data_IF_732104116342
#
_entry.id   IF_732104116342
#
_cell.length_a   1.000
_cell.length_b   1.000
_cell.length_c   1.000
_cell.angle_alpha   90.00
_cell.angle_beta   90.00
_cell.angle_gamma   90.00
#
_symmetry.space_group_name_H-M   'P 1'
#
loop_
_entity.id
_entity.type
_entity.pdbx_description
1 polymer ?
#
# COMPACT_ATOMS: atom_id res chain seq x y z
N UNK A 1 30.89 3.49 -16.61
CA UNK A 1 30.28 4.08 -16.01
C UNK A 1 28.92 4.89 -16.65
N UNK A 2 27.85 4.54 -15.85
CA UNK A 2 26.71 4.28 -16.48
C UNK A 2 26.25 6.20 -16.82
N UNK A 3 26.44 6.09 -18.58
CA UNK A 3 26.58 7.12 -18.74
C UNK A 3 25.42 7.30 -19.79
N UNK A 4 24.47 8.63 -19.78
CA UNK A 4 23.51 8.91 -20.89
C UNK A 4 24.51 9.83 -21.95
N UNK A 5 24.39 8.84 -23.17
CA UNK A 5 25.38 9.14 -23.73
C UNK A 5 25.73 9.87 -24.81
N UNK A 6 25.26 11.27 -24.05
CA UNK A 6 25.67 12.32 -24.93
C UNK A 6 26.14 13.25 -24.09
N UNK A 7 25.72 13.72 -22.78
CA UNK A 7 26.32 14.96 -21.57
C UNK A 7 27.54 14.70 -20.92
N UNK A 8 27.48 13.34 -20.66
CA UNK A 8 28.48 13.03 -19.23
C UNK A 8 28.03 13.18 -18.11
N UNK A 9 26.71 13.27 -17.77
CA UNK A 9 25.80 13.87 -16.60
C UNK A 9 25.42 11.99 -15.53
N UNK A 10 25.05 12.45 -14.82
CA UNK A 10 24.44 11.21 -13.64
C UNK A 10 23.06 10.87 -14.42
N UNK A 11 22.67 9.63 -14.33
CA UNK A 11 21.25 9.72 -14.74
C UNK A 11 20.06 10.06 -13.63
N UNK A 12 18.93 10.96 -14.21
CA UNK A 12 18.21 11.33 -13.11
C UNK A 12 17.77 10.54 -12.22
N UNK A 13 17.15 11.11 -10.94
CA UNK A 13 16.42 10.26 -10.19
C UNK A 13 14.86 10.23 -10.63
N UNK A 14 13.99 9.59 -10.55
CA UNK A 14 13.21 8.42 -11.43
C UNK A 14 13.22 8.00 -12.67
N UNK A 15 14.55 7.58 -12.92
CA UNK A 15 15.17 6.99 -14.76
C UNK A 15 16.63 6.18 -13.70
N UNK A 16 16.25 5.29 -14.82
CA UNK A 16 17.39 4.39 -15.20
C UNK A 16 17.91 4.67 -16.17
N UNK A 17 19.52 4.42 -16.54
CA UNK A 17 19.91 4.84 -18.21
C UNK A 17 21.08 3.29 -18.33
N UNK A 18 20.34 2.41 -19.03
CA UNK A 18 20.96 1.23 -19.28
C UNK A 18 21.91 1.45 -20.13
N UNK A 19 23.28 0.85 -20.13
CA UNK A 19 24.55 0.84 -21.21
C UNK A 19 24.12 0.81 -22.70
N UNK A 20 24.05 2.10 -23.41
CA UNK A 20 24.18 2.17 -24.74
C UNK A 20 22.86 2.69 -24.56
N UNK A 21 21.52 2.69 -23.90
CA UNK A 21 20.20 3.77 -23.85
C UNK A 21 20.76 4.58 -24.25
N UNK A 22 19.84 5.24 -25.59
CA UNK A 22 20.07 6.89 -25.93
C UNK A 22 19.63 7.91 -25.52
N UNK A 23 18.43 7.30 -24.31
CA UNK A 23 17.77 8.27 -23.48
C UNK A 23 17.74 7.47 -21.78
N UNK A 24 17.47 8.37 -21.13
CA UNK A 24 17.16 8.08 -19.87
C UNK A 24 15.66 6.95 -19.93
N UNK A 25 15.46 6.04 -19.13
CA UNK A 25 14.29 5.33 -18.68
C UNK A 25 13.59 5.12 -17.88
N UNK A 26 12.31 6.04 -17.82
CA UNK A 26 11.24 5.91 -16.62
C UNK A 26 11.28 4.71 -15.53
N UNK A 27 11.43 4.67 -14.49
CA UNK A 27 10.82 3.93 -13.42
C UNK A 27 9.16 3.59 -13.61
N UNK A 28 9.12 2.62 -13.88
CA UNK A 28 7.50 2.39 -14.21
C UNK A 28 6.38 2.19 -12.88
N UNK A 29 5.65 2.62 -12.74
CA UNK A 29 4.52 2.67 -11.89
C UNK A 29 4.57 1.60 -11.00
N UNK A 30 4.53 1.47 -10.10
CA UNK A 30 4.26 0.83 -8.23
C UNK A 30 6.33 1.03 -8.36
N UNK A 31 6.81 1.59 -9.12
CA UNK A 31 8.17 1.86 -8.68
C UNK A 31 8.50 3.27 -8.61
N UNK A 32 9.63 3.99 -7.82
CA UNK A 32 9.85 5.22 -7.93
C UNK A 32 12.09 4.90 -7.61
N UNK A 33 12.64 5.92 -7.72
CA UNK A 33 13.72 6.26 -7.36
C UNK A 33 14.47 7.87 -7.07
N UNK A 34 14.71 7.96 -5.80
CA UNK A 34 15.32 9.64 -5.40
C UNK A 34 17.04 9.68 -6.15
N UNK A 35 17.37 8.41 -6.28
CA UNK A 35 18.71 7.96 -6.54
C UNK A 35 18.86 8.27 -7.63
N UNK A 36 20.36 9.09 -8.27
CA UNK A 36 21.03 9.33 -8.98
C UNK A 36 21.96 8.33 -9.35
N UNK A 37 22.40 8.00 -11.26
CA UNK A 37 23.27 6.76 -11.53
C UNK A 37 22.56 5.72 -12.00
N UNK A 38 21.27 5.54 -11.86
CA UNK A 38 20.76 4.33 -11.82
C UNK A 38 20.95 3.58 -13.28
N UNK A 39 21.71 2.61 -12.92
CA UNK A 39 22.04 1.77 -14.36
C UNK A 39 20.78 0.64 -14.94
N UNK A 40 20.05 0.37 -14.37
CA UNK A 40 18.84 -0.95 -15.01
C UNK A 40 17.73 -0.55 -13.78
N UNK A 41 16.51 -1.57 -14.58
CA UNK A 41 15.01 -1.44 -13.40
C UNK A 41 15.77 -1.73 -11.62
N UNK A 42 16.71 -2.63 -11.43
CA UNK A 42 16.59 -3.20 -10.05
C UNK A 42 17.03 -1.73 -8.71
N UNK A 43 17.74 -0.98 -9.60
CA UNK A 43 17.91 0.49 -8.99
C UNK A 43 16.37 1.36 -8.73
N UNK A 44 15.08 1.23 -9.38
CA UNK A 44 14.17 1.67 -9.23
C UNK A 44 13.43 0.70 -7.96
N UNK A 45 13.30 1.14 -6.75
CA UNK A 45 12.74 0.93 -5.61
C UNK A 45 11.16 0.57 -5.78
N UNK A 46 10.31 -0.31 -4.90
CA UNK A 46 9.72 -0.87 -5.30
C UNK A 46 8.38 0.06 -4.27
N UNK A 47 7.81 0.66 -4.55
CA UNK A 47 6.40 1.38 -4.06
C UNK A 47 6.64 1.04 -2.39
N UNK A 48 6.86 1.84 -1.29
CA UNK A 48 6.71 1.05 0.18
C UNK A 48 5.31 0.72 0.13
N UNK A 49 5.23 -0.29 1.72
CA UNK A 49 4.38 -0.67 2.03
C UNK A 49 3.27 0.52 2.89
N UNK A 50 2.09 0.70 2.47
CA UNK A 50 1.27 1.63 2.80
C UNK A 50 1.16 3.21 1.97
N UNK A 51 2.04 3.18 1.07
CA UNK A 51 1.99 4.01 -0.08
C UNK A 51 1.26 3.57 -1.56
N UNK A 52 1.55 4.34 -2.52
CA UNK A 52 1.44 4.04 -3.89
C UNK A 52 2.23 5.05 -4.34
N UNK A 53 2.19 4.42 -5.73
CA UNK A 53 2.97 5.08 -7.06
C UNK A 53 2.41 5.10 -8.18
N UNK A 54 1.71 5.79 -8.70
CA UNK A 54 0.82 5.84 -9.73
C UNK A 54 1.10 6.40 -11.26
N UNK A 55 2.40 7.01 -10.97
CA UNK A 55 2.76 7.12 -12.69
C UNK A 55 4.56 6.86 -12.63
N UNK A 56 4.88 6.98 -13.80
CA UNK A 56 5.99 6.49 -13.77
C UNK A 56 7.14 7.76 -13.61
N UNK A 57 8.37 7.26 -13.86
CA UNK A 57 9.21 9.05 -13.53
C UNK A 57 9.37 9.34 -11.99
N UNK A 58 8.73 8.40 -11.20
CA UNK A 58 8.29 9.25 -9.80
C UNK A 58 9.68 9.10 -8.75
N UNK A 59 10.10 10.40 -8.13
CA UNK A 59 11.50 10.48 -7.18
C UNK A 59 10.91 10.62 -5.74
N UNK A 60 9.77 10.27 -5.75
CA UNK A 60 8.94 9.86 -4.15
C UNK A 60 7.68 9.16 -4.58
N UNK A 61 7.15 8.25 -3.68
CA UNK A 61 5.74 7.58 -3.70
C UNK A 61 4.51 9.07 -4.37
N UNK A 62 3.59 8.34 -4.91
CA UNK A 62 2.89 9.43 -5.20
C UNK A 62 1.65 9.82 -3.80
N UNK A 63 1.92 9.15 -2.56
CA UNK A 63 0.98 9.12 -1.62
C UNK A 63 0.62 7.76 -0.90
N UNK A 64 -0.36 8.09 0.14
CA UNK A 64 -1.07 7.45 1.16
C UNK A 64 -1.81 6.38 0.58
N UNK A 65 -1.99 4.69 0.85
CA UNK A 65 -3.12 4.09 0.71
C UNK A 65 -4.43 4.33 1.18
N UNK A 66 -5.13 4.52 -0.07
CA UNK A 66 -6.47 5.12 0.86
C UNK A 66 -7.27 4.30 2.07
N UNK A 67 -7.88 4.83 2.91
CA UNK A 67 -8.26 4.24 4.09
C UNK A 67 -9.46 2.90 3.73
N UNK A 68 -9.48 1.74 4.97
CA UNK A 68 -10.52 0.72 4.37
C UNK A 68 -9.48 0.01 2.85
N UNK A 69 -8.35 0.18 2.30
CA UNK A 69 -7.17 -0.37 1.80
C UNK A 69 -5.96 -0.59 2.77
N UNK A 70 -5.15 -2.07 1.86
CA UNK A 70 -3.77 -1.81 2.02
C UNK A 70 -2.84 -2.49 1.50
N UNK A 71 -1.22 -1.02 1.54
CA UNK A 71 -0.97 -1.56 0.40
C UNK A 71 0.72 -2.68 0.97
N UNK A 72 0.82 -3.90 0.41
CA UNK A 72 1.99 -4.71 0.92
C UNK A 72 3.33 -3.98 0.06
N UNK A 73 3.29 -3.87 -1.20
CA UNK A 73 4.52 -3.58 -1.82
C UNK A 73 4.15 -3.19 -2.87
N UNK A 74 4.81 -1.97 -3.93
CA UNK A 74 4.49 -1.90 -5.85
C UNK A 74 3.15 -1.55 -5.54
N UNK A 75 2.30 -1.31 -4.74
CA UNK A 75 0.86 -0.58 -5.47
C UNK A 75 1.33 0.54 -6.28
N UNK A 76 0.67 0.53 -7.55
CA UNK A 76 0.43 1.12 -8.05
C UNK A 76 -0.80 2.28 -8.39
N UNK A 77 -1.95 1.97 -7.33
CA UNK A 77 -3.11 2.49 -6.89
C UNK A 77 -2.87 2.61 -5.53
N UNK A 78 -3.84 3.96 -4.53
CA UNK A 78 -4.55 3.48 -3.66
C UNK A 78 -5.53 2.62 -3.14
N UNK A 79 -6.14 1.92 -3.95
CA UNK A 79 -6.95 1.17 -3.58
C UNK A 79 -6.92 -0.36 -4.17
N UNK A 80 -5.74 -1.23 -3.82
CA UNK A 80 -5.16 -2.17 -4.81
C UNK A 80 -5.93 -3.33 -3.83
N UNK A 81 -6.50 -4.00 -5.35
CA UNK A 81 -7.63 -5.34 -5.09
C UNK A 81 -6.95 -6.71 -5.54
N UNK A 82 -5.72 -6.64 -5.94
CA UNK A 82 -4.94 -8.01 -6.72
C UNK A 82 -4.23 -8.91 -5.80
N UNK A 83 -4.27 -8.62 -4.51
CA UNK A 83 -3.75 -9.74 -3.23
C UNK A 83 -2.48 -9.52 -3.30
N UNK A 84 -1.45 -8.97 -4.56
CA UNK A 84 -0.12 -9.06 -4.41
C UNK A 84 0.52 -7.59 -3.47
N UNK A 85 0.10 -6.25 -4.07
CA UNK A 85 0.39 -5.11 -3.95
C UNK A 85 -0.46 -4.62 -2.77
N UNK A 86 -1.48 -5.09 -2.62
CA UNK A 86 -2.58 -5.02 -1.64
C UNK A 86 -3.56 -5.20 -1.61
N UNK A 87 -5.26 -4.97 -0.89
CA UNK A 87 -6.15 -5.92 -1.27
C UNK A 87 -7.16 -4.70 -0.23
N UNK A 88 -8.59 -4.80 -0.59
CA UNK A 88 -9.22 -4.10 0.56
C UNK A 88 -9.20 -4.66 2.00
N UNK A 89 -9.58 -4.17 3.01
CA UNK A 89 -9.10 -4.64 4.18
C UNK A 89 -10.15 -5.52 4.79
N UNK A 90 -9.99 -6.25 5.10
CA UNK A 90 -10.51 -7.74 5.62
C UNK A 90 -11.68 -7.70 6.55
N UNK A 91 -13.10 -8.09 7.11
CA UNK A 91 -13.73 -8.46 8.07
C UNK A 91 -13.15 -8.19 9.51
N UNK A 92 -13.43 -8.11 10.21
CA UNK A 92 -13.02 -8.07 11.64
C UNK A 92 -11.48 -7.36 11.61
N UNK A 93 -11.29 -6.28 10.64
CA UNK A 93 -9.80 -5.63 10.48
C UNK A 93 -10.51 -4.18 10.50
N UNK A 94 -9.24 -3.53 10.94
CA UNK A 94 -9.61 -1.64 9.80
C UNK A 94 -8.20 -1.13 9.35
N UNK A 95 -8.22 -0.53 8.65
CA UNK A 95 -7.45 0.18 7.65
C UNK A 95 -7.69 1.48 7.68
N UNK A 96 -6.84 1.96 8.84
CA UNK A 96 -6.68 3.96 7.99
C UNK A 96 -5.41 4.54 7.33
N UNK A 97 -5.84 5.24 6.66
CA UNK A 97 -4.78 5.83 5.51
C UNK A 97 -3.51 5.21 5.74
N UNK A 98 -2.48 4.92 4.96
CA UNK A 98 -1.45 4.42 5.19
C UNK A 98 -0.80 3.24 5.49
N UNK A 99 -2.35 2.23 5.50
CA UNK A 99 -1.78 0.75 6.36
C UNK A 99 -1.43 0.01 5.38
N UNK A 100 -0.29 -0.42 5.93
CA UNK A 100 0.58 -1.80 5.34
C UNK A 100 0.20 -2.98 5.44
N UNK A 101 -0.93 -3.08 6.34
CA UNK A 101 -1.65 -4.84 6.87
C UNK A 101 -2.93 -4.39 7.26
N UNK A 102 -3.83 -5.37 7.30
CA UNK A 102 -5.15 -4.99 7.84
C UNK A 102 -4.70 -5.11 9.78
N UNK A 103 -5.12 -4.30 10.82
CA UNK A 103 -5.12 -4.41 11.97
C UNK A 103 -6.36 -4.97 12.28
N UNK A 104 -6.22 -6.10 13.47
CA UNK A 104 -7.49 -6.49 13.98
C UNK A 104 -8.22 -5.61 14.80
N UNK A 105 -9.77 -5.73 14.87
CA UNK A 105 -10.39 -4.67 15.76
C UNK A 105 -9.85 -5.35 17.23
N UNK A 106 -9.73 -3.98 18.17
CA UNK A 106 -9.68 -3.90 19.30
C UNK A 106 -10.44 -4.55 20.34
N UNK A 107 -10.26 -5.29 21.29
CA UNK A 107 -11.28 -5.83 22.18
C UNK A 107 -12.60 -4.83 22.70
N UNK A 108 -13.37 -5.61 22.53
CA UNK A 108 -14.92 -3.91 22.83
C UNK A 108 -15.09 -3.82 21.63
N UNK A 109 -14.73 -3.98 20.35
CA UNK A 109 -14.58 -3.17 18.85
C UNK A 109 -14.92 -4.23 17.86
N UNK A 110 -15.78 -4.02 16.89
CA UNK A 110 -15.61 -5.01 15.80
C UNK A 110 -15.66 -3.99 14.54
N UNK A 111 -16.04 -5.44 13.16
CA UNK A 111 -16.00 -4.64 11.95
C UNK A 111 -16.76 -5.86 11.29
N UNK A 112 -18.02 -5.70 10.82
CA UNK A 112 -18.88 -6.64 9.67
C UNK A 112 -18.73 -6.63 8.64
N UNK A 113 -17.74 -5.56 7.92
CA UNK A 113 -17.77 -5.53 6.38
C UNK A 113 -16.36 -5.26 5.76
N UNK A 114 -16.04 -5.64 4.66
CA UNK A 114 -14.88 -5.08 3.94
C UNK A 114 -14.58 -4.13 4.00
N UNK A 115 -13.49 -3.26 3.87
CA UNK A 115 -12.98 -1.98 3.78
C UNK A 115 -13.37 -1.22 4.98
N UNK A 116 -13.12 -1.86 5.81
CA UNK A 116 -13.37 -1.15 7.56
C UNK A 116 -12.16 -0.20 7.40
N UNK A 117 -12.61 1.09 7.72
CA UNK A 117 -11.15 2.37 7.81
C UNK A 117 -11.13 2.94 9.84
N UNK A 118 -12.05 2.24 10.50
CA UNK A 118 -12.20 2.35 11.62
C UNK A 118 -12.89 1.41 12.26
N UNK A 119 -13.04 0.70 13.46
CA UNK A 119 -13.74 -0.09 14.01
C UNK A 119 -14.95 -0.19 14.82
N UNK A 120 -16.20 -0.13 14.86
CA UNK A 120 -17.51 0.13 14.86
C UNK A 120 -17.20 -0.59 16.96
N UNK A 121 -17.79 0.46 17.62
CA UNK A 121 -17.92 0.05 19.09
C UNK A 121 -18.83 -1.41 19.33
N UNK A 122 -18.72 -2.51 20.34
CA UNK A 122 -19.69 -3.31 20.59
C UNK A 122 -20.29 -2.79 21.17
N UNK A 123 -22.07 -2.95 20.84
CA UNK A 123 -23.20 -2.82 21.71
C UNK A 123 -22.97 -2.93 23.06
N UNK A 124 -23.34 -2.23 24.18
CA UNK A 124 -23.90 -2.65 25.37
C UNK A 124 -24.76 -3.95 25.50
N UNK A 125 -24.48 -5.20 25.77
CA UNK A 125 -24.98 -6.01 26.09
C UNK A 125 -25.18 -7.12 25.16
N UNK A 126 -24.19 -6.86 24.28
CA UNK A 126 -23.90 -7.49 23.11
C UNK A 126 -22.78 -8.41 23.10
N UNK A 127 -22.13 -9.02 22.62
CA UNK A 127 -20.91 -9.61 21.75
C UNK A 127 -20.53 -9.64 20.71
N UNK A 128 -19.69 -9.33 20.25
CA UNK A 128 -19.53 -9.29 18.88
C UNK A 128 -17.81 -10.34 18.21
N UNK A 129 -18.28 -11.34 17.60
CA UNK A 129 -17.95 -11.74 16.82
C UNK A 129 -16.68 -11.61 16.06
N UNK A 130 -15.48 -11.74 14.86
CA UNK A 130 -15.32 -11.59 14.04
C UNK A 130 -15.29 -12.03 13.16
N UNK A 131 -15.59 -11.15 11.86
CA UNK A 131 -16.44 -11.58 10.48
C UNK A 131 -18.37 -11.79 10.81
N UNK A 132 -19.03 -11.36 12.15
CA UNK A 132 -20.58 -11.21 12.25
C UNK A 132 -20.88 -10.37 12.53
N UNK A 133 -22.49 -9.86 13.03
CA UNK A 133 -23.24 -8.75 13.52
C UNK A 133 -23.21 -9.05 14.67
N UNK A 134 -23.10 -8.20 15.96
CA UNK A 134 -23.16 -7.88 16.93
C UNK A 134 -24.54 -9.01 17.30
N UNK A 135 -24.24 -10.06 18.35
CA UNK A 135 -24.99 -10.47 18.64
C UNK A 135 -25.71 -10.74 20.85
N UNK A 136 -26.85 -11.21 20.80
CA UNK A 136 -27.13 -10.99 22.51
C UNK A 136 -26.46 -11.68 23.36
N UNK A 137 -25.98 -11.31 24.43
CA UNK A 137 -25.42 -11.76 24.97
C UNK A 137 -26.09 -13.11 25.55
N UNK A 138 -25.79 -14.26 25.60
CA UNK A 138 -26.61 -15.35 26.16
C UNK A 138 -27.17 -15.12 27.70
N UNK A 139 -28.49 -14.64 27.58
CA UNK A 139 -29.06 -15.13 29.17
C UNK A 139 -28.91 -16.33 29.96
N UNK A 140 -28.40 -16.06 30.91
CA UNK A 140 -27.58 -17.29 31.89
C UNK A 140 -28.49 -18.59 31.74
N UNK A 141 -28.46 -19.63 30.80
CA UNK A 141 -29.19 -20.23 31.37
C UNK A 141 -28.37 -21.02 33.20
N UNK A 142 -29.53 -20.69 33.90
CA UNK A 142 -29.34 -21.64 35.37
C UNK A 142 -29.69 -22.72 35.07
#
# INVERSE_FOLDING_TARGET
NPQDGESGLPCPPGYYCPEGAPLPIECPPGTWSDSEGGRNLQECQPCPGGYYCNSSGLTAPSGHCSPGYYCITRAHTPTPTDGLSGAPCPTGHFCPLGSKSPAPCPPGSYMPQARGEECFVCPEGEYCVPGEKPQPCPQGEL
#
